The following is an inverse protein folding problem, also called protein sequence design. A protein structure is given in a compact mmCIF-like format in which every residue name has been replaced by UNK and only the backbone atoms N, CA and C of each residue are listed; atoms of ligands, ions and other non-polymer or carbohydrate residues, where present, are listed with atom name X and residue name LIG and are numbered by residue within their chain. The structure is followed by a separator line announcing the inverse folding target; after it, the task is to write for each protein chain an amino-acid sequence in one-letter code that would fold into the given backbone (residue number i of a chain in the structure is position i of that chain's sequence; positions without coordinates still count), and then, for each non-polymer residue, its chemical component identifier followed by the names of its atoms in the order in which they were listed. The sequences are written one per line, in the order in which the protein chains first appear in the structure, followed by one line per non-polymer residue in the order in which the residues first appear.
data_IF_312237834617
#
_entry.id   IF_312237834617
#
_cell.length_a   1.000
_cell.length_b   1.000
_cell.length_c   1.000
_cell.angle_alpha   90.00
_cell.angle_beta   90.00
_cell.angle_gamma   90.00
#
_symmetry.space_group_name_H-M   'P 1'
#
loop_
_entity.id
_entity.type
_entity.pdbx_description
1 polymer ?
#
# COMPACT_ATOMS: atom_id res chain seq x y z
N UNK A 1 -5.92 -5.88 -21.59
CA UNK A 1 -5.61 -7.65 -21.76
C UNK A 1 -5.34 -8.00 -22.64
N UNK A 2 -6.14 -8.28 -23.53
CA UNK A 2 -5.97 -9.66 -24.51
C UNK A 2 -5.21 -8.95 -25.79
N UNK A 3 -4.79 -7.83 -26.02
CA UNK A 3 -4.01 -7.25 -26.84
C UNK A 3 -2.46 -7.61 -26.58
N UNK A 4 -1.96 -7.37 -25.40
CA UNK A 4 -0.49 -7.79 -25.23
C UNK A 4 -0.63 -8.95 -25.32
N UNK A 5 -1.26 -9.92 -24.66
CA UNK A 5 -1.08 -11.15 -25.02
C UNK A 5 -0.51 -12.13 -25.96
N UNK A 6 -1.90 -11.04 -27.22
CA UNK A 6 -2.15 -11.69 -28.46
C UNK A 6 -0.50 -11.39 -29.13
N UNK A 7 -0.12 -10.46 -28.51
CA UNK A 7 0.77 -9.50 -29.55
C UNK A 7 1.75 -10.42 -28.96
N UNK A 8 1.91 -10.71 -27.43
CA UNK A 8 3.28 -11.33 -27.11
C UNK A 8 3.34 -12.85 -27.68
N UNK A 9 2.69 -13.25 -28.41
CA UNK A 9 2.19 -15.01 -28.89
C UNK A 9 2.40 -14.49 -29.96
N UNK A 10 2.50 -13.54 -30.91
CA UNK A 10 3.34 -13.44 -32.34
C UNK A 10 4.57 -12.64 -32.20
N UNK A 11 5.01 -12.03 -31.00
CA UNK A 11 6.12 -11.31 -31.17
C UNK A 11 6.85 -12.25 -30.23
N UNK A 12 7.09 -13.28 -30.50
CA UNK A 12 8.17 -14.51 -30.38
C UNK A 12 9.10 -14.39 -31.23
N UNK A 13 8.92 -13.46 -32.47
CA UNK A 13 10.04 -13.08 -33.42
C UNK A 13 11.32 -12.30 -32.93
N UNK A 14 10.96 -11.57 -31.76
CA UNK A 14 11.56 -10.79 -31.06
C UNK A 14 12.82 -11.80 -30.39
N UNK A 15 13.02 -12.87 -30.00
CA UNK A 15 13.14 -13.65 -28.60
C UNK A 15 14.13 -14.26 -29.63
N UNK A 16 13.82 -14.50 -30.79
CA UNK A 16 15.19 -15.13 -31.39
C UNK A 16 16.64 -14.30 -32.18
N UNK A 17 17.46 -14.85 -31.33
CA UNK A 17 18.82 -14.06 -32.31
C UNK A 17 18.50 -14.02 -34.33
N UNK A 18 18.46 -12.83 -34.43
CA UNK A 18 18.18 -12.52 -35.83
C UNK A 18 19.29 -11.75 -36.33
N UNK A 19 19.90 -12.20 -37.92
CA UNK A 19 20.60 -11.11 -38.42
C UNK A 19 19.78 -10.35 -39.39
N UNK A 20 19.90 -9.20 -39.52
CA UNK A 20 19.15 -8.11 -39.55
C UNK A 20 19.15 -7.98 -41.47
N UNK A 21 20.35 -8.15 -41.80
CA UNK A 21 20.58 -8.62 -43.40
C UNK A 21 19.87 -9.84 -43.72
N UNK A 22 19.26 -10.83 -43.18
CA UNK A 22 18.74 -11.59 -43.67
C UNK A 22 16.89 -11.84 -43.38
N UNK A 23 16.44 -10.96 -42.38
CA UNK A 23 14.89 -10.54 -42.27
C UNK A 23 14.14 -9.15 -42.73
N UNK A 24 13.54 -9.57 -43.35
CA UNK A 24 12.66 -8.17 -43.75
C UNK A 24 11.17 -8.54 -42.82
N UNK A 25 10.97 -7.26 -42.29
CA UNK A 25 9.57 -7.50 -41.67
C UNK A 25 8.25 -6.66 -41.90
N UNK A 26 6.97 -6.89 -42.89
CA UNK A 26 6.37 -5.99 -43.44
C UNK A 26 4.89 -5.89 -42.41
N UNK A 27 4.77 -4.24 -42.05
CA UNK A 27 3.29 -4.64 -41.19
C UNK A 27 2.43 -3.18 -41.70
N UNK A 28 1.39 -3.57 -41.29
CA UNK A 28 0.19 -2.18 -41.41
C UNK A 28 0.99 -1.25 -40.51
N UNK A 29 0.83 0.25 -40.54
CA UNK A 29 0.92 1.43 -39.86
C UNK A 29 0.35 1.11 -38.13
N UNK A 30 -0.48 1.06 -38.62
CA UNK A 30 -1.74 0.55 -36.81
C UNK A 30 -0.69 -0.46 -36.52
N UNK A 31 -0.45 -1.18 -36.58
CA UNK A 31 -0.27 -2.61 -35.91
C UNK A 31 1.63 -1.75 -35.25
N UNK A 32 1.98 -1.51 -36.01
CA UNK A 32 3.50 -0.88 -35.75
C UNK A 32 3.63 0.42 -34.75
N UNK A 33 2.55 0.83 -34.32
CA UNK A 33 2.36 2.11 -33.54
C UNK A 33 1.62 1.12 -32.61
N UNK A 34 0.95 0.74 -32.10
CA UNK A 34 0.88 -0.66 -31.19
C UNK A 34 2.14 -1.22 -30.46
N UNK A 35 2.89 -1.94 -31.74
CA UNK A 35 4.43 -2.28 -31.31
C UNK A 35 5.41 -1.11 -30.05
N UNK A 36 5.42 -0.33 -31.29
CA UNK A 36 6.24 0.61 -30.56
C UNK A 36 5.97 1.25 -29.47
N UNK A 37 4.20 1.73 -29.41
CA UNK A 37 3.67 2.21 -27.40
C UNK A 37 4.10 0.89 -26.87
N UNK A 38 3.63 -0.27 -27.03
CA UNK A 38 4.13 -1.38 -26.27
C UNK A 38 5.62 -1.76 -25.52
N UNK A 39 6.42 -1.52 -26.52
CA UNK A 39 7.77 -1.66 -26.32
C UNK A 39 8.85 -0.46 -25.74
N UNK A 40 8.01 1.45 -25.72
CA UNK A 40 8.46 1.78 -24.76
C UNK A 40 7.48 2.10 -23.13
N UNK A 41 6.44 1.32 -23.28
CA UNK A 41 5.87 1.04 -22.14
C UNK A 41 6.88 -0.07 -20.87
N UNK A 42 6.86 -1.16 -21.44
CA UNK A 42 8.02 -2.07 -21.27
C UNK A 42 9.13 -1.33 -21.14
N UNK A 43 9.97 -0.73 -22.15
CA UNK A 43 11.63 -0.23 -21.76
C UNK A 43 11.11 0.83 -20.45
N UNK A 44 10.14 1.54 -20.35
CA UNK A 44 9.63 2.32 -19.05
C UNK A 44 9.69 1.39 -18.08
N UNK A 45 9.22 0.39 -18.06
CA UNK A 45 9.02 -0.37 -17.09
C UNK A 45 10.19 -1.23 -16.55
N UNK A 46 10.90 -1.71 -17.61
CA UNK A 46 12.36 -1.99 -16.92
C UNK A 46 13.37 -1.05 -16.88
N UNK A 47 13.10 0.03 -17.04
CA UNK A 47 14.29 0.93 -16.30
C UNK A 47 14.14 1.26 -15.68
N UNK A 48 12.41 1.80 -14.51
CA UNK A 48 12.44 1.62 -13.56
C UNK A 48 12.71 0.34 -12.74
N UNK A 49 12.43 -0.95 -12.66
CA UNK A 49 13.02 -2.35 -12.21
C UNK A 49 14.59 -1.55 -12.02
N UNK A 50 15.27 -1.43 -12.76
CA UNK A 50 16.89 -1.34 -13.51
C UNK A 50 17.29 0.09 -12.30
N UNK A 51 16.05 0.50 -11.75
CA UNK A 51 17.47 1.72 -10.95
C UNK A 51 16.89 1.17 -9.27
N UNK A 52 16.41 -0.11 -9.07
CA UNK A 52 16.41 -0.67 -8.24
C UNK A 52 14.99 -0.60 -7.81
N UNK A 53 14.44 -1.95 -7.04
CA UNK A 53 13.25 -1.99 -6.48
C UNK A 53 13.34 -1.94 -5.02
N UNK A 54 13.16 -0.88 -4.55
CA UNK A 54 13.47 -0.65 -3.22
C UNK A 54 12.13 -2.19 -2.36
N UNK A 55 12.60 -2.49 -1.23
CA UNK A 55 11.36 -3.53 -0.60
C UNK A 55 10.27 -3.06 -0.48
N UNK A 56 10.12 -2.04 -0.44
CA UNK A 56 8.85 -1.15 -0.48
C UNK A 56 7.96 -0.71 -1.60
N UNK A 57 8.69 -1.23 -2.53
CA UNK A 57 7.70 -1.09 -4.08
C UNK A 57 6.55 -1.74 -4.03
N UNK A 58 5.06 -1.28 -3.20
CA UNK A 58 4.03 -1.48 -3.74
C UNK A 58 3.02 -1.60 -5.15
N UNK A 59 2.64 -2.76 -5.39
CA UNK A 59 2.14 -3.06 -7.07
C UNK A 59 0.89 -2.61 -6.17
N UNK A 60 0.27 -1.31 -6.80
CA UNK A 60 -0.83 -0.99 -6.98
C UNK A 60 -1.78 -2.23 -7.83
N UNK A 61 -3.07 -2.78 -7.77
CA UNK A 61 -3.98 -2.76 -8.83
C UNK A 61 -5.36 -3.33 -8.72
N UNK A 62 -6.18 -3.20 -9.06
CA UNK A 62 -7.78 -3.68 -9.06
C UNK A 62 -8.07 -4.41 -9.43
N UNK A 63 -9.17 -4.69 -7.71
CA UNK A 63 -9.50 -5.76 -7.96
C UNK A 63 -10.43 -6.61 -8.86
N UNK A 64 -10.65 -8.17 -9.18
CA UNK A 64 -11.50 -8.71 -10.21
C UNK A 64 -9.88 -8.56 -11.00
N UNK A 65 -9.32 -7.93 -11.49
CA UNK A 65 -7.52 -8.51 -12.47
C UNK A 65 -7.00 -9.78 -12.04
N UNK A 66 -6.93 -10.77 -12.59
CA UNK A 66 -5.73 -12.09 -12.12
C UNK A 66 -4.66 -11.84 -12.89
N UNK A 67 -3.51 -12.10 -12.17
CA UNK A 67 -2.09 -12.49 -12.78
C UNK A 67 -2.07 -13.12 -13.98
N UNK A 68 -1.37 -12.94 -15.03
CA UNK A 68 -1.02 -13.96 -16.28
C UNK A 68 -1.05 -15.00 -15.62
N UNK A 69 0.12 -14.73 -14.54
CA UNK A 69 1.14 -16.39 -14.44
C UNK A 69 0.97 -16.07 -13.13
N UNK A 70 -0.09 -16.69 -12.13
CA UNK A 70 -0.47 -16.78 -10.59
C UNK A 70 1.02 -18.14 -10.04
N UNK A 71 1.32 -18.63 -10.56
CA UNK A 71 2.03 -19.71 -10.42
C UNK A 71 3.79 -19.69 -10.33
N UNK A 72 3.94 -18.23 -10.96
CA UNK A 72 5.19 -17.99 -11.14
C UNK A 72 5.70 -16.82 -9.72
N UNK A 73 4.45 -16.39 -9.17
CA UNK A 73 4.69 -15.98 -8.07
C UNK A 73 5.08 -16.81 -6.44
N UNK A 74 5.58 -16.31 -6.24
CA UNK A 74 6.12 -17.25 -4.73
C UNK A 74 4.78 -16.55 -3.94
N UNK A 75 4.27 -17.47 -3.21
CA UNK A 75 3.19 -17.11 -1.95
C UNK A 75 3.54 -16.62 -0.78
N UNK A 76 5.12 -17.55 0.12
CA UNK A 76 5.51 -16.88 1.43
C UNK A 76 6.23 -15.26 1.28
N UNK A 77 7.10 -14.83 0.23
CA UNK A 77 7.27 -13.60 0.12
C UNK A 77 6.63 -12.44 -0.29
N UNK A 78 5.10 -12.68 -0.63
CA UNK A 78 4.05 -11.80 -1.35
C UNK A 78 3.43 -11.29 -0.11
N UNK A 79 3.61 -10.20 0.45
CA UNK A 79 2.31 -9.76 1.12
C UNK A 79 1.33 -8.83 0.19
N UNK A 80 -0.24 -9.36 0.22
CA UNK A 80 -1.06 -8.62 0.05
C UNK A 80 -2.15 -7.72 0.91
N UNK A 81 -2.13 -6.59 0.94
CA UNK A 81 -3.26 -5.85 1.10
C UNK A 81 -4.38 -5.96 0.47
N UNK A 82 -5.88 -5.71 0.96
CA UNK A 82 -6.96 -5.87 0.45
C UNK A 82 -7.45 -4.57 1.13
N UNK A 83 -8.24 -3.97 0.16
CA UNK A 83 -8.83 -2.12 0.29
C UNK A 83 -10.25 -3.06 1.19
N UNK A 84 -10.72 -2.43 1.77
CA UNK A 84 -12.25 -2.32 2.68
C UNK A 84 -11.47 -2.99 4.12
N UNK A 85 -10.61 -3.61 4.14
CA UNK A 85 -10.12 -4.19 5.05
C UNK A 85 -9.59 -3.24 6.35
N UNK A 86 -9.67 -3.91 7.47
CA UNK A 86 -8.90 -3.17 8.52
C UNK A 86 -7.72 -3.67 8.89
N UNK A 87 -6.61 -2.34 8.88
CA UNK A 87 -5.13 -2.88 8.93
C UNK A 87 -4.78 -2.34 10.10
N UNK A 88 -4.01 -3.38 11.03
CA UNK A 88 -3.46 -2.40 12.79
C UNK A 88 -2.22 -2.86 12.64
N UNK A 89 -1.15 -1.46 13.42
CA UNK A 89 0.00 -1.92 14.10
C UNK A 89 -0.10 -2.10 15.24
N UNK A 90 0.32 -2.45 16.07
CA UNK A 90 0.88 -2.45 17.86
C UNK A 90 2.47 -2.13 17.76
N UNK A 91 2.70 -2.27 16.83
CA UNK A 91 4.18 -2.03 17.16
C UNK A 91 4.86 -0.74 16.73
N UNK A 92 4.32 0.59 17.45
CA UNK A 92 4.74 1.46 17.53
C UNK A 92 5.99 2.18 18.40
N UNK A 93 6.97 2.63 18.22
CA UNK A 93 7.71 3.04 19.06
C UNK A 93 7.71 3.96 19.87
N UNK A 94 8.26 3.92 21.19
CA UNK A 94 7.88 5.20 22.24
C UNK A 94 8.64 6.26 22.86
N UNK A 95 9.15 6.42 21.66
CA UNK A 95 10.13 7.58 21.24
C UNK A 95 9.60 8.55 20.39
N UNK A 96 8.58 7.91 20.08
CA UNK A 96 7.95 8.66 19.08
C UNK A 96 6.42 9.31 19.55
N UNK A 97 6.21 9.20 21.19
CA UNK A 97 4.95 9.54 21.68
C UNK A 97 4.64 11.05 21.86
N UNK A 98 5.42 11.64 22.15
CA UNK A 98 5.42 13.32 22.50
C UNK A 98 5.42 14.17 21.30
N UNK A 99 6.02 13.68 20.10
CA UNK A 99 6.07 14.39 18.86
C UNK A 99 4.61 14.31 18.31
N UNK A 100 4.29 12.42 18.37
CA UNK A 100 2.95 12.54 17.84
C UNK A 100 1.64 13.28 18.87
N UNK A 101 2.40 13.42 20.03
CA UNK A 101 1.10 14.50 20.88
C UNK A 101 1.23 15.81 20.43
N UNK A 102 2.19 16.24 20.27
CA UNK A 102 2.66 17.42 19.41
C UNK A 102 1.84 17.89 18.51
N UNK A 103 1.78 16.76 16.90
CA UNK A 103 1.32 17.16 15.88
C UNK A 103 -0.16 16.42 15.80
N UNK A 104 -0.58 15.63 16.28
CA UNK A 104 -1.80 14.95 16.33
C UNK A 104 -3.03 15.62 17.40
N UNK A 105 -2.04 16.03 18.40
CA UNK A 105 -3.24 16.97 19.54
C UNK A 105 -4.00 15.99 20.55
N UNK A 106 -4.20 16.01 21.76
CA UNK A 106 -4.92 14.89 22.60
C UNK A 106 -6.03 15.36 22.62
N UNK A 107 -6.83 15.81 21.42
CA UNK A 107 -8.63 16.15 21.68
C UNK A 107 -9.18 14.95 20.32
N UNK A 108 -10.24 14.68 20.74
CA UNK A 108 -10.84 14.04 19.31
C UNK A 108 -11.10 14.60 18.14
N UNK A 109 -10.58 14.37 16.84
CA UNK A 109 -10.88 15.09 15.68
C UNK A 109 -10.84 14.57 14.67
N UNK A 110 -11.80 14.81 13.56
CA UNK A 110 -12.55 14.13 12.49
C UNK A 110 -12.30 14.55 11.02
N UNK A 111 -11.67 14.55 10.12
CA UNK A 111 -11.79 15.51 8.71
C UNK A 111 -11.01 14.75 7.73
N UNK A 112 -10.86 15.59 6.18
CA UNK A 112 -9.89 15.24 5.31
C UNK A 112 -8.69 15.46 5.64
N UNK A 113 -7.73 14.73 5.61
CA UNK A 113 -6.30 15.11 5.34
C UNK A 113 -5.59 14.82 3.96
N UNK A 114 -4.89 15.21 3.77
CA UNK A 114 -4.12 14.73 2.74
C UNK A 114 -3.09 13.41 2.54
N UNK A 115 -3.09 12.91 1.42
CA UNK A 115 -2.45 11.72 1.24
C UNK A 115 -0.88 11.68 2.30
N UNK A 116 -0.01 12.66 1.57
CA UNK A 116 1.14 13.32 2.49
C UNK A 116 0.70 13.12 3.67
N UNK A 117 0.05 14.16 4.36
CA UNK A 117 0.06 14.40 6.16
C UNK A 117 -0.28 12.73 6.48
N UNK A 118 -1.31 12.06 5.57
CA UNK A 118 -1.53 10.75 5.75
C UNK A 118 -0.07 9.63 6.43
N UNK A 119 1.09 9.96 5.03
CA UNK A 119 1.65 9.13 5.20
C UNK A 119 3.02 9.66 6.28
N UNK A 120 2.86 10.97 6.10
CA UNK A 120 4.06 11.58 7.26
C UNK A 120 3.62 10.93 8.70
N UNK A 121 2.40 11.14 9.24
CA UNK A 121 1.74 10.60 10.51
C UNK A 121 2.09 9.02 10.98
N UNK A 122 1.97 8.09 9.88
CA UNK A 122 2.50 6.70 9.65
C UNK A 122 3.86 6.75 10.28
N UNK A 123 4.80 7.66 9.46
CA UNK A 123 6.11 7.54 9.56
C UNK A 123 6.23 7.86 10.87
N UNK A 124 6.01 8.81 11.65
CA UNK A 124 6.49 9.16 12.68
C UNK A 124 6.24 8.06 13.89
N UNK A 125 5.02 7.34 13.41
CA UNK A 125 5.15 6.27 13.92
C UNK A 125 5.65 5.16 14.22
N UNK A 126 6.71 4.57 12.88
CA UNK A 126 7.69 3.75 12.48
C UNK A 126 8.59 3.48 13.95
N UNK A 127 8.87 2.28 14.49
CA UNK A 127 10.33 2.26 14.85
C UNK A 127 11.21 1.70 14.41
N UNK A 128 12.22 2.47 14.27
CA UNK A 128 13.38 2.22 13.33
C UNK A 128 14.37 0.90 14.28
N UNK A 129 13.96 0.86 15.39
CA UNK A 129 14.13 -1.14 15.85
C UNK A 129 13.48 -2.13 15.54
N UNK A 130 12.11 -2.31 14.75
CA UNK A 130 11.45 -3.12 14.66
C UNK A 130 11.60 -3.40 13.43
N UNK A 131 12.63 -3.05 12.52
CA UNK A 131 12.78 -3.04 11.33
C UNK A 131 11.48 -3.20 9.68
N UNK A 132 11.78 -3.69 8.78
CA UNK A 132 10.21 -3.92 8.16
C UNK A 132 9.09 -4.07 8.42
N UNK A 133 8.65 -3.49 9.54
CA UNK A 133 6.76 -3.10 10.03
C UNK A 133 5.79 -2.77 9.02
N UNK A 134 5.02 -3.40 9.41
CA UNK A 134 3.50 -2.91 8.79
C UNK A 134 3.39 -1.70 8.10
N UNK A 135 4.12 -0.73 8.96
CA UNK A 135 3.18 1.05 8.98
C UNK A 135 3.93 1.22 7.68
N UNK A 136 5.81 0.48 7.01
CA UNK A 136 6.16 0.89 5.80
C UNK A 136 5.31 0.08 4.43
N UNK A 137 4.71 -0.41 4.88
CA UNK A 137 3.67 -1.13 3.77
C UNK A 137 2.45 -0.56 3.60
N UNK A 138 2.13 -0.06 4.92
CA UNK A 138 1.06 1.14 4.78
C UNK A 138 1.50 2.92 4.24
N UNK A 139 2.56 3.16 4.21
CA UNK A 139 2.50 4.18 3.64
C UNK A 139 3.01 4.18 2.28
N UNK A 140 3.73 2.92 1.72
CA UNK A 140 3.67 2.68 0.46
C UNK A 140 2.46 2.36 -0.17
N UNK A 141 1.57 2.36 0.34
CA UNK A 141 0.47 1.44 -0.36
C UNK A 141 -0.52 2.82 -0.24
N UNK A 142 0.06 4.22 0.22
CA UNK A 142 -0.64 5.78 0.36
C UNK A 142 0.04 6.24 -0.93
N UNK A 143 1.64 6.29 -0.98
CA UNK A 143 2.37 6.45 -1.92
C UNK A 143 1.85 6.20 -3.21
N UNK A 144 1.52 4.62 -3.92
CA UNK A 144 0.54 4.19 -4.71
C UNK A 144 -0.44 4.83 -4.81
N UNK A 145 -1.17 4.60 -3.78
CA UNK A 145 -2.40 5.99 -4.26
C UNK A 145 -2.22 7.06 -4.38
N UNK A 146 -1.35 7.93 -4.37
CA UNK A 146 -1.36 9.46 -4.65
C UNK A 146 -0.90 8.93 -6.23
N UNK A 147 -0.09 8.31 -6.58
CA UNK A 147 0.54 8.34 -7.92
C UNK A 147 -0.69 7.26 -9.07
N UNK A 148 -1.74 7.01 -8.53
CA UNK A 148 -2.83 6.56 -8.60
C UNK A 148 -3.96 7.91 -8.98
N UNK A 149 -3.43 9.35 -8.65
CA UNK A 149 -4.57 10.18 -8.35
C UNK A 149 -5.19 10.76 -6.73
N UNK A 150 -5.00 9.92 -5.97
CA UNK A 150 -5.77 10.25 -4.55
C UNK A 150 -5.05 11.34 -4.15
N UNK A 151 -6.01 12.34 -3.68
CA UNK A 151 -5.91 13.42 -3.07
C UNK A 151 -6.03 13.41 -0.98
N UNK A 152 -6.90 12.85 -1.00
CA UNK A 152 -7.34 12.38 0.19
C UNK A 152 -7.31 11.15 1.39
N UNK A 153 -7.25 11.84 2.56
CA UNK A 153 -7.59 10.82 3.35
C UNK A 153 -8.56 11.23 4.22
N UNK A 154 -9.05 9.91 5.09
CA UNK A 154 -10.41 10.29 6.44
C UNK A 154 -9.37 10.32 7.27
N UNK A 155 -9.38 11.40 8.16
CA UNK A 155 -8.65 10.76 9.48
C UNK A 155 -9.65 11.20 10.47
N UNK A 156 -9.63 10.08 11.47
CA UNK A 156 -10.17 9.55 13.13
C UNK A 156 -9.42 9.55 14.09
N UNK A 157 -9.26 10.68 14.26
CA UNK A 157 -8.55 10.58 15.99
C UNK A 157 -9.48 10.35 17.40
N UNK A 158 -8.66 9.39 18.06
CA UNK A 158 -9.38 9.01 19.34
C UNK A 158 -8.85 9.20 20.39
N UNK A 159 -8.62 10.29 21.49
CA UNK A 159 -7.85 10.51 22.77
C UNK A 159 -8.48 9.52 23.90
N UNK A 160 -7.04 9.53 24.46
CA UNK A 160 -7.91 8.57 25.50
C UNK A 160 -8.89 7.90 25.59
N UNK A 161 -8.53 6.88 25.15
CA UNK A 161 -9.00 5.05 24.57
C UNK A 161 -8.09 4.29 25.78
N UNK A 162 -9.56 3.35 26.28
CA UNK A 162 -9.16 2.74 27.77
C UNK A 162 -9.42 1.30 27.18
N UNK A 163 -8.58 0.26 26.26
CA UNK A 163 -8.59 -0.31 25.76
C UNK A 163 -7.72 -1.36 26.52
N UNK A 164 -8.16 -3.18 26.18
CA UNK A 164 -6.84 -3.88 26.75
C UNK A 164 -6.43 -4.43 25.68
N UNK A 165 -4.65 -4.70 25.87
CA UNK A 165 -4.04 -5.23 24.78
C UNK A 165 -4.28 -6.66 23.78
N UNK A 166 -5.47 -7.27 24.66
CA UNK A 166 -5.57 -8.90 24.37
C UNK A 166 -7.41 -8.78 24.05
N UNK A 167 -8.00 -7.67 23.57
CA UNK A 167 -9.71 -7.40 23.69
C UNK A 167 -9.75 -8.04 22.47
N UNK A 168 -8.90 -8.20 21.48
CA UNK A 168 -9.65 -8.66 19.97
C UNK A 168 -9.27 -7.78 19.08
N UNK A 169 -10.04 -6.71 18.96
CA UNK A 169 -11.05 -5.63 18.93
C UNK A 169 -10.27 -4.34 19.14
N UNK A 170 -9.53 -3.51 18.58
CA UNK A 170 -9.13 -2.28 18.49
C UNK A 170 -10.03 -1.13 18.31
N UNK A 171 -10.59 -1.11 17.27
CA UNK A 171 -11.43 -0.38 17.01
C UNK A 171 -12.74 -0.80 17.67
N UNK A 172 -13.25 0.50 18.34
CA UNK A 172 -14.74 0.78 18.14
C UNK A 172 -15.86 0.93 17.16
N UNK A 173 -16.71 -0.08 17.66
CA UNK A 173 -17.88 -0.45 16.88
C UNK A 173 -18.28 0.69 15.98
N UNK A 174 -18.71 1.49 16.22
CA UNK A 174 -19.21 3.28 15.78
C UNK A 174 -17.87 3.80 14.73
N UNK A 175 -16.52 3.39 15.67
CA UNK A 175 -15.35 3.85 14.22
C UNK A 175 -15.76 2.83 13.68
N UNK A 176 -15.45 1.95 13.82
CA UNK A 176 -15.61 0.79 12.72
C UNK A 176 -16.63 0.45 11.37
N UNK A 177 -17.83 1.17 11.50
CA UNK A 177 -19.07 1.38 11.31
C UNK A 177 -18.75 2.69 10.13
N UNK A 178 -18.00 3.49 10.73
CA UNK A 178 -17.88 4.79 9.76
C UNK A 178 -16.82 4.82 9.10
N UNK A 179 -16.04 3.99 9.64
CA UNK A 179 -14.48 3.47 8.24
C UNK A 179 -15.34 2.62 7.22
N UNK A 180 -16.05 2.04 8.07
CA UNK A 180 -16.58 0.91 6.47
C UNK A 180 -17.54 1.83 5.66
N UNK A 181 -18.03 2.50 6.08
CA UNK A 181 -19.33 3.70 5.28
C UNK A 181 -18.10 4.65 4.09
N UNK A 182 -16.77 4.89 3.96
CA UNK A 182 -16.39 5.58 3.49
C UNK A 182 -15.39 4.43 2.39
N UNK A 183 -15.94 4.31 1.09
CA UNK A 183 -15.05 3.08 0.20
C UNK A 183 -14.03 3.70 -0.60
N UNK A 184 -14.36 4.96 -0.64
CA UNK A 184 -14.00 5.55 -2.38
C UNK A 184 -12.15 5.98 -1.84
N UNK A 185 -11.95 6.19 -0.25
CA UNK A 185 -10.56 7.03 0.00
C UNK A 185 -10.05 6.18 1.53
N UNK A 186 -8.69 6.33 1.51
CA UNK A 186 -8.51 5.97 2.53
C UNK A 186 -8.46 6.54 4.01
N UNK A 187 -9.14 5.36 5.08
CA UNK A 187 -9.32 5.89 6.17
C UNK A 187 -8.46 5.73 6.97
N UNK A 188 -7.60 6.45 7.80
CA UNK A 188 -6.46 6.44 8.91
C UNK A 188 -7.45 6.70 10.33
N UNK A 189 -7.57 5.59 10.46
CA UNK A 189 -8.00 5.73 12.40
C UNK A 189 -6.48 5.57 13.51
N UNK A 190 -6.23 6.93 14.71
CA UNK A 190 -5.67 6.81 15.55
C UNK A 190 -6.09 6.93 16.54
N UNK A 191 -5.29 6.00 17.44
CA UNK A 191 -6.07 6.02 18.63
C UNK A 191 -5.28 6.33 20.00
N UNK A 192 -4.86 6.89 20.83
CA UNK A 192 -4.06 7.07 22.25
C UNK A 192 -4.56 6.26 22.86
N UNK A 193 -4.34 5.07 23.46
CA UNK A 193 -4.43 4.43 24.87
C UNK A 193 -3.88 4.53 25.56
N UNK A 194 -4.50 4.64 27.05
CA UNK A 194 -3.73 5.19 28.24
C UNK A 194 -2.93 4.37 28.57
N UNK A 195 -2.69 3.32 28.26
CA UNK A 195 -1.32 2.30 28.41
C UNK A 195 -1.26 1.58 29.88
N UNK A 196 -2.77 1.44 30.73
CA UNK A 196 -2.61 1.04 32.10
C UNK A 196 -2.13 -0.43 32.05
N UNK A 197 -1.37 -0.69 33.13
CA UNK A 197 -0.51 -1.88 33.16
C UNK A 197 -1.38 -3.21 33.51
N UNK A 198 -2.63 -2.44 34.33
CA UNK A 198 -4.13 -4.09 34.46
C UNK A 198 -4.32 -4.33 33.18
N UNK A 199 -3.98 -3.76 32.10
CA UNK A 199 -4.87 -4.53 30.66
C UNK A 199 -3.99 -4.64 29.73
N UNK A 200 -2.76 -5.00 30.31
CA UNK A 200 -1.39 -6.22 29.37
C UNK A 200 -0.51 -4.88 28.79
N UNK A 201 -0.32 -3.73 28.82
CA UNK A 201 0.45 -2.28 28.23
C UNK A 201 1.48 -2.09 29.40
N UNK A 202 2.38 -1.39 29.09
CA UNK A 202 3.95 -1.14 29.94
C UNK A 202 3.94 -0.03 30.52
N UNK A 203 2.17 0.73 30.90
CA UNK A 203 2.34 1.56 31.70
C UNK A 203 2.55 2.99 31.74
N UNK A 204 2.37 3.49 29.91
CA UNK A 204 2.72 4.64 29.31
C UNK A 204 1.51 4.63 28.01
N UNK A 205 1.26 5.63 27.75
CA UNK A 205 0.30 5.62 26.73
C UNK A 205 1.01 5.41 25.09
N UNK A 206 0.31 4.91 24.36
CA UNK A 206 0.86 4.78 22.70
C UNK A 206 -0.46 4.88 21.78
N UNK A 207 0.24 5.88 20.63
CA UNK A 207 -0.60 5.86 19.81
C UNK A 207 -0.87 4.48 18.55
N UNK A 208 -1.47 4.08 18.51
CA UNK A 208 -2.11 2.78 17.71
C UNK A 208 -2.73 3.17 16.27
N UNK A 209 -2.49 3.30 15.23
CA UNK A 209 -2.78 3.46 13.86
C UNK A 209 -3.41 1.82 13.60
N UNK A 210 -4.65 2.34 12.43
CA UNK A 210 -5.22 1.72 11.57
C UNK A 210 -5.79 2.41 10.23
N UNK A 211 -5.62 1.62 9.68
CA UNK A 211 -5.98 1.80 8.27
C UNK A 211 -6.40 0.93 7.66
N UNK A 212 -7.42 1.85 6.69
CA UNK A 212 -8.51 1.18 5.69
C UNK A 212 -7.98 1.76 4.20
N UNK A 213 -7.77 0.21 3.42
CA UNK A 213 -7.78 0.98 2.11
C UNK A 213 -9.03 1.43 1.16
N UNK A 214 -8.94 2.38 0.34
CA UNK A 214 -10.54 2.15 -0.83
C UNK A 214 -10.95 0.58 -1.15
N UNK A 215 -12.07 0.46 -0.76
CA UNK A 215 -13.33 -1.03 -1.49
C UNK A 215 -12.16 -0.93 -2.93
N UNK A 216 -12.68 -2.46 -3.60
CA UNK A 216 -11.70 -2.76 -5.01
C UNK A 216 -10.57 -2.86 -5.42
N UNK A 217 -9.73 -2.80 -3.95
CA UNK A 217 -8.16 -2.21 -4.75
C UNK A 217 -7.52 -3.78 -4.18
N UNK A 218 -6.25 -3.88 -4.57
CA UNK A 218 -5.19 -4.66 -4.37
C UNK A 218 -4.15 -4.06 -4.26
N UNK A 219 -3.03 -4.26 -3.29
CA UNK A 219 -1.89 -3.85 -2.90
C UNK A 219 -1.03 -5.13 -2.50
N UNK A 220 -0.13 -4.86 -3.82
CA UNK A 220 1.11 -6.06 -3.82
C UNK A 220 2.43 -5.70 -3.05
N UNK A 221 2.78 -6.22 -1.46
CA UNK A 221 4.46 -6.05 -1.24
C UNK A 221 5.31 -7.52 -1.17
N UNK A 222 6.41 -7.08 -1.33
CA UNK A 222 7.27 -8.02 -0.98
C UNK A 222 8.07 -8.12 -0.05
N UNK A 223 8.02 -9.24 1.18
CA UNK A 223 8.54 -9.83 2.12
C UNK A 223 9.77 -10.09 1.64
N UNK A 224 10.75 -9.28 2.00
CA UNK A 224 12.29 -10.47 2.05
C UNK A 224 12.78 -10.84 2.89
N UNK A 225 12.08 -12.01 3.36
CA UNK A 225 12.24 -12.63 4.48
C UNK A 225 13.84 -13.80 4.38
#
# INVERSE_FOLDING_TARGET
MRIADTLWQHSRIFGYDRHLETCRIFLPPQLLRIFQRLNLENDAMFSKLSEGISPQSTLYKMEGTLPSRKNVLDRGALSILVGGVDYFSVDVSDEAIEKLDAEIGLADREGGISIDEAAALLGLMQDEKAGEGEIIQYVSCLEALKAAGYANCHLIVRADRDISKESGTLLSPNDRLKGAAIIERPVLTLYRVNGQTSKGWEGKPVWIPNIRFPEGKLFYGIDES
#
